data_IF_206222132321
#
_entry.id   IF_206222132321
#
_cell.length_a   1.000
_cell.length_b   1.000
_cell.length_c   1.000
_cell.angle_alpha   90.00
_cell.angle_beta   90.00
_cell.angle_gamma   90.00
#
_symmetry.space_group_name_H-M   'P 1'
#
loop_
_entity.id
_entity.type
_entity.pdbx_description
1 polymer ?
#
# COMPACT_ATOMS: atom_id res chain seq x y z
N UNK A 1 49.09 -41.27 -27.25
CA UNK A 1 48.55 -41.49 -27.27
C UNK A 1 47.15 -41.30 -26.51
N UNK A 2 46.38 -40.18 -26.61
CA UNK A 2 45.06 -40.23 -28.15
C UNK A 2 43.76 -41.33 -27.27
N UNK A 3 42.87 -40.77 -27.10
CA UNK A 3 41.99 -39.87 -26.98
C UNK A 3 41.27 -39.55 -26.74
N UNK A 4 40.49 -38.31 -26.31
CA UNK A 4 38.63 -37.86 -26.43
C UNK A 4 38.25 -37.61 -27.54
N UNK A 5 36.58 -38.48 -28.00
CA UNK A 5 36.52 -36.80 -27.70
C UNK A 5 34.69 -37.14 -27.27
N UNK A 6 33.71 -35.78 -26.89
CA UNK A 6 32.69 -35.69 -27.38
C UNK A 6 31.44 -36.37 -27.19
N UNK A 7 29.94 -35.95 -27.15
CA UNK A 7 29.15 -34.82 -27.06
C UNK A 7 27.82 -34.68 -26.54
N UNK A 8 27.10 -33.61 -25.88
CA UNK A 8 25.92 -33.54 -26.08
C UNK A 8 24.71 -33.75 -25.46
N UNK A 9 23.93 -33.51 -24.77
CA UNK A 9 22.49 -32.32 -24.75
C UNK A 9 21.62 -33.53 -24.60
N UNK A 10 20.88 -33.38 -23.60
CA UNK A 10 18.94 -32.89 -23.67
C UNK A 10 18.47 -32.60 -22.05
N UNK A 11 17.81 -31.59 -22.20
CA UNK A 11 17.07 -30.78 -21.45
C UNK A 11 15.72 -32.01 -21.08
N UNK A 12 15.21 -32.41 -20.08
CA UNK A 12 13.90 -31.75 -19.43
C UNK A 12 12.99 -32.39 -17.94
N UNK A 13 12.64 -31.72 -17.77
CA UNK A 13 11.21 -31.65 -16.80
C UNK A 13 11.28 -32.24 -15.30
N UNK A 14 11.29 -31.29 -14.40
CA UNK A 14 9.93 -31.15 -13.24
C UNK A 14 8.82 -32.27 -13.36
N UNK A 15 8.55 -32.93 -12.53
CA UNK A 15 7.12 -33.29 -11.97
C UNK A 15 6.69 -33.92 -10.93
N UNK A 16 5.71 -33.58 -10.47
CA UNK A 16 5.41 -33.93 -9.00
C UNK A 16 5.04 -32.66 -8.08
N UNK A 17 3.87 -32.61 -7.60
CA UNK A 17 2.09 -33.03 -7.70
C UNK A 17 1.29 -32.05 -7.32
N UNK A 18 0.41 -31.52 -7.53
CA UNK A 18 -0.98 -30.92 -7.43
C UNK A 18 -2.07 -31.24 -7.65
N UNK A 19 -3.01 -31.35 -6.58
CA UNK A 19 -4.49 -32.40 -6.66
C UNK A 19 -5.10 -31.22 -5.30
N UNK A 20 -6.20 -31.30 -4.79
CA UNK A 20 -7.20 -31.20 -5.28
C UNK A 20 -8.08 -29.97 -5.39
N UNK A 21 -9.45 -29.61 -5.89
CA UNK A 21 -10.76 -30.19 -5.90
C UNK A 21 -11.32 -29.60 -7.58
N UNK A 22 -12.62 -30.73 -7.51
CA UNK A 22 -12.87 -30.39 -8.75
C UNK A 22 -14.43 -29.76 -8.13
N UNK A 23 -15.27 -29.11 -9.18
CA UNK A 23 -16.73 -28.96 -9.28
C UNK A 23 -16.83 -27.53 -9.85
N UNK A 24 -17.47 -27.51 -11.02
CA UNK A 24 -18.31 -28.70 -11.84
C UNK A 24 -19.87 -27.60 -12.23
N UNK A 25 -20.02 -26.46 -13.21
CA UNK A 25 -21.38 -26.51 -13.34
C UNK A 25 -21.13 -26.36 -15.14
N UNK A 26 -21.80 -26.63 -15.76
CA UNK A 26 -22.33 -26.56 -16.98
C UNK A 26 -23.02 -25.57 -17.82
N UNK A 27 -22.54 -25.27 -18.61
CA UNK A 27 -23.18 -24.07 -19.58
C UNK A 27 -24.22 -24.90 -20.21
N UNK A 28 -25.51 -23.36 -20.30
CA UNK A 28 -26.81 -23.14 -21.12
C UNK A 28 -26.56 -21.99 -22.05
N UNK A 29 -26.35 -22.05 -23.22
CA UNK A 29 -26.59 -21.06 -24.48
C UNK A 29 -27.89 -20.96 -24.16
N UNK A 30 -28.72 -19.37 -24.77
CA UNK A 30 -29.92 -19.37 -24.71
C UNK A 30 -30.62 -17.85 -25.26
N UNK A 31 -30.40 -17.76 -26.46
CA UNK A 31 -30.59 -16.39 -27.24
C UNK A 31 -32.07 -16.31 -27.70
N UNK A 32 -32.54 -15.61 -27.12
CA UNK A 32 -33.89 -14.95 -27.46
C UNK A 32 -34.08 -13.44 -28.08
N UNK A 33 -34.17 -13.24 -29.08
CA UNK A 33 -34.23 -11.85 -29.68
C UNK A 33 -35.88 -11.38 -29.24
N UNK A 34 -35.66 -10.48 -28.35
CA UNK A 34 -37.35 -9.92 -28.17
C UNK A 34 -37.02 -8.31 -29.18
N UNK A 35 -37.65 -8.35 -30.32
CA UNK A 35 -38.22 -7.31 -30.99
C UNK A 35 -39.35 -6.55 -30.55
N UNK A 36 -39.18 -5.22 -30.11
CA UNK A 36 -40.09 -4.71 -29.36
C UNK A 36 -39.96 -3.14 -29.61
N UNK A 37 -40.26 -2.69 -30.65
CA UNK A 37 -40.95 -0.95 -31.09
C UNK A 37 -41.43 -0.39 -29.89
N UNK A 38 -40.97 1.05 -29.80
CA UNK A 38 -42.08 1.80 -28.35
C UNK A 38 -41.00 3.31 -28.69
N UNK A 39 -41.76 4.00 -29.42
CA UNK A 39 -41.61 5.57 -29.72
C UNK A 39 -41.66 6.24 -28.07
N UNK A 40 -40.70 7.18 -28.02
CA UNK A 40 -40.98 7.45 -27.17
C UNK A 40 -39.95 9.10 -27.32
N UNK A 41 -40.81 9.93 -27.41
CA UNK A 41 -40.47 10.87 -27.90
C UNK A 41 -39.59 12.04 -27.00
N UNK A 42 -38.07 12.04 -26.65
CA UNK A 42 -37.63 12.65 -25.71
C UNK A 42 -38.07 14.33 -25.66
N UNK A 43 -38.71 14.37 -24.53
CA UNK A 43 -38.76 15.88 -24.06
C UNK A 43 -37.86 16.33 -22.92
N UNK A 44 -37.31 17.44 -23.80
CA UNK A 44 -36.00 17.98 -22.62
C UNK A 44 -36.49 18.43 -21.30
N UNK A 45 -36.18 17.82 -19.99
CA UNK A 45 -36.14 18.39 -18.71
C UNK A 45 -35.01 18.26 -18.50
N UNK A 46 -34.43 19.78 -18.65
CA UNK A 46 -33.18 20.05 -17.76
C UNK A 46 -33.55 19.77 -16.25
N UNK A 47 -33.31 18.38 -15.69
CA UNK A 47 -33.24 18.06 -14.40
C UNK A 47 -31.59 18.71 -14.02
N UNK A 48 -31.71 20.00 -12.88
CA UNK A 48 -30.59 20.23 -12.01
C UNK A 48 -29.82 19.06 -11.71
N UNK A 49 -29.48 18.13 -12.11
CA UNK A 49 -28.99 16.84 -11.32
C UNK A 49 -28.12 17.10 -10.65
N UNK A 50 -28.11 17.10 -9.40
CA UNK A 50 -26.90 16.88 -8.43
C UNK A 50 -26.01 15.46 -8.78
N UNK A 51 -24.94 16.21 -9.86
CA UNK A 51 -24.06 14.96 -10.38
C UNK A 51 -23.19 14.38 -9.16
N UNK A 52 -23.58 13.02 -9.07
CA UNK A 52 -23.45 11.99 -7.97
C UNK A 52 -21.49 11.95 -7.90
N UNK A 53 -21.35 12.23 -6.87
CA UNK A 53 -19.66 11.86 -6.39
C UNK A 53 -19.52 10.72 -6.02
N UNK A 54 -18.68 9.89 -7.18
CA UNK A 54 -17.64 8.46 -7.51
C UNK A 54 -16.97 8.89 -5.84
N UNK A 55 -16.87 7.65 -5.14
CA UNK A 55 -15.56 7.75 -4.00
C UNK A 55 -15.30 6.49 -4.38
N UNK A 56 -13.85 6.56 -4.88
CA UNK A 56 -13.12 5.32 -4.75
C UNK A 56 -12.14 4.79 -4.28
N UNK A 57 -11.15 4.28 -4.21
CA UNK A 57 -10.03 3.56 -3.55
C UNK A 57 -9.64 2.43 -4.56
N UNK A 58 -8.33 1.88 -3.68
CA UNK A 58 -7.47 1.02 -4.45
C UNK A 58 -7.92 -0.32 -3.79
N UNK A 59 -8.02 -1.43 -4.11
CA UNK A 59 -7.91 -2.80 -4.01
C UNK A 59 -7.62 -3.27 -2.52
N UNK A 60 -7.05 -3.23 -1.97
CA UNK A 60 -6.28 -3.92 -1.03
C UNK A 60 -6.58 -3.33 0.60
N UNK A 61 -6.98 -3.54 1.71
CA UNK A 61 -7.43 -3.46 2.91
C UNK A 61 -7.48 -1.80 3.39
N UNK A 62 -5.91 -1.58 3.69
CA UNK A 62 -6.27 -0.23 3.94
C UNK A 62 -6.66 0.85 3.21
N UNK A 63 -6.50 0.78 1.77
CA UNK A 63 -7.10 1.53 1.03
C UNK A 63 -8.49 1.52 0.49
N UNK A 64 -8.80 0.54 0.92
CA UNK A 64 -10.63 0.16 1.16
C UNK A 64 -11.24 1.34 2.51
N UNK A 65 -10.59 1.21 3.48
CA UNK A 65 -10.40 1.88 4.85
C UNK A 65 -10.37 3.13 4.36
N UNK A 66 -9.27 3.70 3.52
CA UNK A 66 -9.12 4.87 3.59
C UNK A 66 -9.92 5.83 2.49
N UNK A 67 -10.59 4.91 1.40
CA UNK A 67 -11.93 5.00 0.32
C UNK A 67 -12.97 5.19 1.35
N UNK A 68 -13.31 3.95 2.66
CA UNK A 68 -14.84 4.60 3.35
C UNK A 68 -14.70 5.96 4.57
N UNK A 69 -13.57 6.33 4.64
CA UNK A 69 -13.18 7.07 5.10
C UNK A 69 -13.64 8.22 4.75
N UNK A 70 -13.23 8.98 3.21
CA UNK A 70 -13.62 9.47 2.54
C UNK A 70 -15.23 9.42 2.36
N UNK A 71 -15.99 8.39 2.03
CA UNK A 71 -16.84 8.40 1.64
C UNK A 71 -17.90 8.60 3.17
N UNK A 72 -17.66 8.36 4.38
CA UNK A 72 -18.35 8.76 5.40
C UNK A 72 -18.49 10.29 5.97
N UNK A 73 -16.85 11.18 5.31
CA UNK A 73 -16.63 12.46 5.84
C UNK A 73 -17.59 12.91 4.30
N UNK A 74 -17.30 12.57 3.40
CA UNK A 74 -18.34 13.54 2.21
C UNK A 74 -20.14 12.80 2.44
N UNK A 75 -20.38 11.58 3.10
CA UNK A 75 -22.24 11.86 3.03
C UNK A 75 -22.53 12.62 4.30
N UNK A 76 -21.39 12.76 5.67
CA UNK A 76 -22.21 13.40 6.55
C UNK A 76 -21.60 14.80 6.77
N UNK A 77 -20.70 15.57 6.09
CA UNK A 77 -20.98 16.72 5.76
C UNK A 77 -21.07 17.56 4.89
N UNK A 78 -21.53 16.79 3.59
CA UNK A 78 -22.13 17.54 2.28
C UNK A 78 -23.63 17.57 2.12
N UNK A 79 -23.97 17.63 1.20
CA UNK A 79 -25.17 17.22 0.70
C UNK A 79 -25.16 16.63 -1.05
N UNK A 80 -23.98 16.20 -1.16
CA UNK A 80 -23.87 14.89 -2.26
C UNK A 80 -24.04 13.91 -2.65
N UNK A 81 -25.04 13.51 -3.31
CA UNK A 81 -25.23 12.10 -3.72
C UNK A 81 -24.18 11.24 -3.96
N UNK A 82 -23.46 10.17 -3.28
CA UNK A 82 -22.43 9.62 -3.31
C UNK A 82 -22.71 8.16 -3.87
N UNK A 83 -21.83 7.60 -4.49
CA UNK A 83 -21.87 6.21 -5.10
C UNK A 83 -20.72 5.42 -4.89
N UNK A 84 -20.75 4.34 -3.99
CA UNK A 84 -19.60 3.98 -3.08
C UNK A 84 -18.88 2.78 -4.94
N UNK A 85 -17.50 2.99 -5.42
CA UNK A 85 -16.35 2.41 -5.92
C UNK A 85 -15.86 2.05 -5.29
N UNK A 86 -15.51 2.06 -3.72
CA UNK A 86 -14.58 1.52 -2.92
C UNK A 86 -13.92 0.20 -3.40
N UNK A 87 -12.60 0.18 -3.53
CA UNK A 87 -12.09 -1.16 -4.07
C UNK A 87 -11.96 -1.28 -5.49
N UNK A 88 -12.33 -0.41 -6.26
CA UNK A 88 -12.05 0.27 -7.76
C UNK A 88 -11.00 -0.44 -8.53
N UNK A 89 -10.18 -1.07 -7.95
CA UNK A 89 -8.66 -1.78 -8.43
C UNK A 89 -6.96 -1.43 -8.07
N UNK A 90 -6.26 -1.40 -8.95
CA UNK A 90 -4.61 -0.94 -8.61
C UNK A 90 -4.46 0.14 -9.00
N UNK A 91 -3.20 0.63 -8.93
CA UNK A 91 -2.59 1.98 -9.52
C UNK A 91 -3.02 2.38 -10.72
N UNK A 92 -2.99 1.51 -12.13
CA UNK A 92 -3.33 1.13 -13.44
C UNK A 92 -4.60 1.61 -13.29
N UNK A 93 -5.96 1.38 -12.67
CA UNK A 93 -6.99 1.83 -12.78
C UNK A 93 -7.68 2.95 -12.32
N UNK A 94 -7.12 3.07 -10.88
CA UNK A 94 -7.56 4.18 -10.11
C UNK A 94 -6.53 5.32 -11.20
N UNK A 95 -5.47 5.01 -11.62
CA UNK A 95 -5.62 5.96 -12.67
C UNK A 95 -5.95 6.30 -13.75
N UNK A 96 -6.49 5.32 -14.67
CA UNK A 96 -7.75 6.11 -15.66
C UNK A 96 -8.98 6.38 -14.82
N UNK A 97 -9.45 5.93 -14.11
CA UNK A 97 -10.79 6.49 -13.24
C UNK A 97 -10.66 8.06 -12.87
N UNK A 98 -9.77 8.27 -12.42
CA UNK A 98 -9.52 10.13 -11.42
C UNK A 98 -9.10 10.63 -13.11
N UNK A 99 -8.91 10.01 -14.12
CA UNK A 99 -8.23 10.97 -14.86
C UNK A 99 -9.82 11.53 -16.26
N UNK A 100 -10.49 10.65 -16.36
CA UNK A 100 -11.40 10.17 -17.00
C UNK A 100 -12.55 10.06 -16.09
N UNK A 101 -13.15 10.96 -15.27
CA UNK A 101 -13.96 11.54 -13.90
C UNK A 101 -15.02 10.00 -13.55
N UNK A 102 -13.86 8.81 -13.82
CA UNK A 102 -15.00 7.84 -13.51
C UNK A 102 -14.71 7.21 -11.62
N UNK A 103 -13.72 7.91 -11.22
CA UNK A 103 -13.66 8.10 -9.86
C UNK A 103 -13.37 9.73 -9.22
N UNK A 104 -14.34 9.92 -8.77
CA UNK A 104 -14.00 11.68 -8.27
C UNK A 104 -13.13 11.84 -6.92
N UNK A 105 -13.16 11.11 -5.71
CA UNK A 105 -12.96 11.40 -4.81
C UNK A 105 -11.85 10.00 -4.31
N UNK A 106 -10.82 10.12 -3.80
CA UNK A 106 -10.41 9.09 -2.57
C UNK A 106 -8.86 9.22 -1.95
N UNK A 107 -8.30 8.85 -1.39
CA UNK A 107 -6.94 8.89 -0.91
C UNK A 107 -6.11 7.84 -1.17
N UNK A 108 -4.38 8.63 -1.98
CA UNK A 108 -3.67 8.11 -2.16
C UNK A 108 -2.52 8.32 -1.27
N UNK A 109 -1.53 7.58 -1.78
CA UNK A 109 0.14 8.08 -1.04
C UNK A 109 0.94 8.69 -2.29
N UNK A 110 1.59 9.72 -1.79
CA UNK A 110 2.56 10.40 -2.66
C UNK A 110 3.42 9.31 -2.96
N UNK A 111 4.20 8.72 -2.58
CA UNK A 111 5.25 7.89 -3.36
C UNK A 111 4.58 7.38 -4.29
N UNK A 112 3.36 6.80 -4.10
CA UNK A 112 2.72 6.17 -4.74
C UNK A 112 2.35 6.36 -6.45
N UNK A 113 1.45 7.83 -6.21
CA UNK A 113 1.16 8.91 -7.11
C UNK A 113 2.19 8.72 -8.08
N UNK A 114 3.53 9.39 -7.03
CA UNK A 114 4.97 9.65 -7.55
C UNK A 114 5.21 8.91 -8.57
N UNK A 115 5.54 7.08 -8.62
CA UNK A 115 6.04 6.24 -9.33
C UNK A 115 4.86 5.37 -10.15
N UNK A 116 3.81 5.23 -9.65
CA UNK A 116 3.46 4.31 -10.38
C UNK A 116 1.87 5.02 -11.13
N UNK A 117 1.82 6.69 -10.62
CA UNK A 117 0.74 7.44 -11.88
C UNK A 117 1.35 8.09 -12.62
N UNK A 118 0.86 8.28 -14.14
CA UNK A 118 1.47 8.82 -15.04
C UNK A 118 1.45 10.32 -14.54
N UNK A 119 2.32 11.79 -14.61
CA UNK A 119 3.67 11.07 -15.53
C UNK A 119 4.47 10.01 -14.01
N UNK A 120 5.35 9.07 -14.45
CA UNK A 120 5.86 7.98 -13.87
C UNK A 120 7.30 8.17 -13.72
N UNK A 121 7.75 8.10 -12.35
CA UNK A 121 8.88 8.58 -12.12
C UNK A 121 9.95 7.58 -11.49
N UNK A 122 11.05 6.99 -11.94
CA UNK A 122 11.92 6.10 -11.24
C UNK A 122 12.52 5.56 -10.08
N UNK A 123 12.70 7.20 -9.64
CA UNK A 123 13.43 7.66 -8.33
C UNK A 123 12.54 8.50 -7.40
N UNK A 124 12.79 8.87 -6.49
CA UNK A 124 11.63 9.83 -5.71
C UNK A 124 12.96 10.09 -4.87
N UNK A 125 13.48 11.46 -5.00
CA UNK A 125 15.08 11.73 -4.62
C UNK A 125 14.58 13.36 -3.72
N UNK A 126 13.55 13.34 -2.70
CA UNK A 126 13.32 14.28 -1.93
C UNK A 126 14.20 14.06 -0.06
N UNK A 127 14.39 15.09 -0.43
CA UNK A 127 15.33 15.70 1.08
C UNK A 127 14.15 15.42 2.33
N UNK A 128 12.77 16.34 2.10
CA UNK A 128 11.42 16.17 3.02
C UNK A 128 10.10 15.49 2.32
N UNK A 129 9.50 15.13 3.56
CA UNK A 129 8.00 14.90 2.70
C UNK A 129 7.14 16.17 2.27
N UNK A 130 7.50 17.47 2.86
CA UNK A 130 7.28 18.54 2.46
C UNK A 130 7.70 18.86 0.58
N UNK A 131 8.82 18.64 0.38
CA UNK A 131 9.02 18.58 -1.06
C UNK A 131 8.44 17.71 -1.65
N UNK A 132 8.63 16.94 -1.28
CA UNK A 132 8.19 15.73 -2.62
C UNK A 132 6.00 16.27 -2.32
N UNK A 133 5.68 16.64 -1.34
CA UNK A 133 4.19 16.93 -1.70
C UNK A 133 4.17 18.61 -2.69
N UNK A 134 4.97 19.21 -2.45
CA UNK A 134 5.03 20.33 -3.02
C UNK A 134 5.28 19.96 -4.96
N UNK A 135 6.19 19.17 -4.86
CA UNK A 135 6.77 18.89 -6.13
C UNK A 135 5.41 18.09 -7.33
N UNK A 136 4.87 16.67 -6.25
CA UNK A 136 3.72 15.96 -6.13
C UNK A 136 2.36 17.09 -6.86
N UNK A 137 2.54 17.79 -6.12
CA UNK A 137 1.07 18.81 -6.51
C UNK A 137 0.67 19.06 -7.23
N UNK A 138 2.15 20.29 -7.88
CA UNK A 138 2.10 20.92 -8.79
C UNK A 138 2.04 20.27 -9.72
N UNK A 139 3.13 19.00 -10.00
CA UNK A 139 2.80 18.19 -11.33
C UNK A 139 1.74 17.72 -11.44
N UNK A 140 1.01 16.97 -10.50
CA UNK A 140 -0.37 16.24 -10.80
C UNK A 140 -1.45 17.09 -11.30
N UNK A 141 -1.86 18.32 -10.55
CA UNK A 141 -2.73 18.91 -10.76
C UNK A 141 -2.59 20.01 -12.47
N UNK A 142 -1.35 19.81 -12.96
CA UNK A 142 -1.16 20.35 -14.17
C UNK A 142 -1.22 19.25 -14.85
N UNK A 143 -0.65 17.79 -14.67
CA UNK A 143 -0.90 17.13 -15.82
C UNK A 143 -2.48 15.95 -16.03
N UNK A 144 -3.13 16.08 -14.57
CA UNK A 144 -4.37 15.83 -14.85
C UNK A 144 -5.53 16.54 -14.43
N UNK A 145 -7.04 16.37 -14.52
CA UNK A 145 -8.38 17.54 -14.05
C UNK A 145 -8.44 17.06 -12.58
N UNK A 146 -7.67 17.16 -11.56
CA UNK A 146 -7.67 16.81 -10.43
C UNK A 146 -6.63 18.05 -9.41
N UNK A 147 -7.32 17.86 -8.11
CA UNK A 147 -6.88 18.32 -6.91
C UNK A 147 -6.00 17.43 -5.88
N UNK A 148 -4.82 17.76 -5.46
CA UNK A 148 -4.04 17.34 -4.39
C UNK A 148 -4.39 17.91 -2.91
N UNK A 149 -5.09 16.92 -2.04
CA UNK A 149 -5.63 18.21 -0.77
C UNK A 149 -4.11 17.56 0.18
N UNK A 150 -5.26 18.12 1.68
CA UNK A 150 -3.56 18.27 2.66
C UNK A 150 -3.17 16.87 2.95
N UNK A 151 -2.12 16.49 3.25
CA UNK A 151 -1.62 15.30 3.43
C UNK A 151 -1.83 15.14 4.94
N UNK A 152 -1.25 13.95 5.36
CA UNK A 152 -1.51 13.64 7.03
C UNK A 152 -0.13 13.19 7.27
N UNK A 153 0.61 13.31 8.16
CA UNK A 153 1.87 13.69 8.70
C UNK A 153 2.35 11.93 8.79
N UNK A 154 1.87 11.30 9.12
CA UNK A 154 2.09 9.50 8.79
C UNK A 154 1.89 9.42 7.59
N UNK A 155 2.78 8.00 7.54
CA UNK A 155 3.64 7.48 6.39
C UNK A 155 2.87 5.32 6.15
N UNK A 156 2.83 5.41 5.49
CA UNK A 156 2.51 3.85 5.04
C UNK A 156 3.94 3.44 4.38
N UNK A 157 4.40 3.33 4.88
CA UNK A 157 6.16 2.87 4.31
C UNK A 157 6.43 1.87 4.65
N UNK A 158 7.50 1.02 4.04
CA UNK A 158 8.40 -0.15 4.60
C UNK A 158 8.81 0.09 5.09
N UNK A 159 8.78 -0.57 6.79
CA UNK A 159 9.65 -0.68 8.02
C UNK A 159 10.32 -1.86 8.30
N UNK A 160 11.33 -1.69 8.61
CA UNK A 160 12.18 -2.68 9.56
C UNK A 160 11.70 -3.06 10.68
N UNK A 161 11.09 -4.30 11.17
CA UNK A 161 10.89 -3.99 12.48
C UNK A 161 11.78 -5.03 13.44
N UNK A 162 11.92 -4.88 14.10
CA UNK A 162 12.75 -5.64 15.44
C UNK A 162 12.76 -5.65 16.85
N UNK A 163 12.47 -7.07 17.29
CA UNK A 163 11.91 -7.79 18.37
C UNK A 163 12.55 -6.52 19.37
N UNK A 164 12.54 -6.34 20.43
CA UNK A 164 13.47 -5.22 21.51
C UNK A 164 14.30 -6.44 22.14
N UNK A 165 13.63 -8.11 22.28
CA UNK A 165 15.31 -8.51 23.11
C UNK A 165 16.17 -8.79 22.42
N UNK A 166 15.96 -8.79 20.62
CA UNK A 166 17.30 -9.14 19.81
C UNK A 166 18.20 -8.11 19.96
N UNK A 167 17.77 -6.77 20.04
CA UNK A 167 18.44 -5.13 20.17
C UNK A 167 18.73 -4.47 21.48
N UNK A 168 18.53 -4.92 22.05
CA UNK A 168 18.24 -4.58 23.60
C UNK A 168 20.42 -4.78 23.76
N UNK A 169 20.39 -3.07 24.48
CA UNK A 169 21.76 -3.00 24.95
C UNK A 169 22.82 -3.08 23.44
N UNK A 170 22.72 -4.04 21.97
CA UNK A 170 23.08 -3.44 20.92
C UNK A 170 23.28 -1.95 20.76
N UNK A 171 22.07 -1.20 21.12
CA UNK A 171 22.75 0.30 20.28
C UNK A 171 22.00 0.30 19.26
N UNK A 172 21.33 -0.48 18.44
CA UNK A 172 20.77 -0.57 16.93
C UNK A 172 19.75 -0.11 17.12
N UNK A 173 19.52 1.45 16.75
CA UNK A 173 18.29 2.36 16.37
C UNK A 173 17.86 2.60 15.08
N UNK A 174 18.57 2.40 13.97
CA UNK A 174 18.70 3.21 12.87
C UNK A 174 18.34 1.61 11.88
N UNK A 175 18.72 1.64 10.28
CA UNK A 175 18.79 1.04 9.70
C UNK A 175 20.91 0.85 9.21
N UNK A 176 21.04 1.94 9.38
CA UNK A 176 22.41 2.40 9.27
C UNK A 176 23.14 1.34 10.73
N UNK A 177 22.76 2.07 11.65
CA UNK A 177 23.10 1.10 13.12
C UNK A 177 23.37 -0.60 12.66
N UNK A 178 22.10 -0.91 11.76
CA UNK A 178 21.99 -2.88 11.93
C UNK A 178 23.07 -3.16 11.01
N UNK A 179 23.29 -1.90 9.45
CA UNK A 179 24.68 -2.62 8.99
C UNK A 179 26.01 -2.16 9.06
N UNK A 180 26.31 -1.34 10.84
CA UNK A 180 27.22 -1.27 11.37
C UNK A 180 27.50 -2.50 12.10
N UNK A 181 26.44 -3.12 12.47
CA UNK A 181 26.45 -4.40 13.67
C UNK A 181 26.83 -5.34 12.65
N UNK A 182 26.09 -5.79 11.90
CA UNK A 182 26.26 -6.67 10.18
C UNK A 182 27.92 -6.71 10.08
N UNK A 183 28.24 -5.28 9.76
CA UNK A 183 29.50 -5.31 9.10
C UNK A 183 30.70 -5.57 10.43
N UNK A 184 30.17 -5.64 11.26
CA UNK A 184 31.12 -5.62 12.39
C UNK A 184 31.38 -7.02 12.95
N UNK A 185 30.77 -8.12 11.71
CA UNK A 185 30.91 -9.58 12.57
C UNK A 185 30.11 -9.88 13.24
N UNK A 186 28.74 -9.24 13.54
CA UNK A 186 27.52 -9.40 14.45
C UNK A 186 26.39 -9.79 13.75
N UNK A 187 26.43 -11.21 14.12
CA UNK A 187 25.34 -11.97 13.84
C UNK A 187 24.19 -12.72 14.27
N UNK A 188 23.46 -12.10 15.21
CA UNK A 188 22.92 -12.03 16.50
C UNK A 188 21.23 -12.32 15.92
N UNK A 189 20.94 -11.32 14.91
CA UNK A 189 19.65 -11.40 14.42
C UNK A 189 19.82 -12.09 13.67
N UNK A 190 18.24 -12.62 13.01
CA UNK A 190 17.67 -13.55 12.35
C UNK A 190 16.47 -12.42 11.56
N UNK A 191 16.68 -12.48 10.16
CA UNK A 191 15.85 -11.40 9.86
C UNK A 191 14.79 -12.85 8.58
N UNK A 192 13.75 -12.08 8.92
CA UNK A 192 12.54 -12.88 7.97
C UNK A 192 11.98 -11.65 6.95
N UNK A 193 12.11 -11.98 5.47
CA UNK A 193 11.57 -11.05 4.73
C UNK A 193 10.25 -12.19 3.82
N UNK A 194 9.10 -11.21 3.33
CA UNK A 194 8.09 -11.77 2.76
C UNK A 194 8.40 -11.65 1.25
N UNK A 195 7.59 -12.76 0.49
CA UNK A 195 8.23 -13.42 -0.93
C UNK A 195 8.16 -11.92 -1.96
N UNK A 196 9.04 -12.33 -2.82
CA UNK A 196 9.24 -10.89 -3.71
C UNK A 196 10.13 -9.93 -3.01
N UNK A 197 10.31 -9.55 -1.74
CA UNK A 197 10.48 -8.17 -1.23
C UNK A 197 12.29 -8.34 -1.42
N UNK A 198 12.70 -9.42 -1.63
CA UNK A 198 13.91 -9.71 -2.06
C UNK A 198 14.51 -8.64 -3.36
N UNK A 199 13.78 -9.12 -4.20
CA UNK A 199 14.05 -9.05 -5.54
C UNK A 199 13.47 -7.99 -6.39
N UNK A 200 12.58 -6.93 -5.18
CA UNK A 200 12.23 -5.69 -5.94
C UNK A 200 13.52 -4.65 -6.19
N UNK A 201 12.69 -3.86 -7.17
CA UNK A 201 13.95 -2.39 -7.38
C UNK A 201 14.16 -1.80 -6.02
N UNK A 202 13.07 -1.43 -5.27
CA UNK A 202 13.50 -1.23 -3.79
C UNK A 202 13.67 -2.03 -2.68
N UNK A 203 14.02 -3.49 -2.71
CA UNK A 203 13.81 -4.32 -1.79
C UNK A 203 14.82 -4.65 -1.44
N UNK A 204 15.31 -5.57 -0.70
CA UNK A 204 16.31 -5.78 0.09
C UNK A 204 17.53 -5.79 -0.25
N UNK A 205 17.61 -5.91 -1.30
CA UNK A 205 19.12 -6.27 -2.10
C UNK A 205 19.23 -5.22 -2.40
N UNK A 206 18.99 -3.85 -2.76
CA UNK A 206 18.64 -2.94 -2.80
C UNK A 206 18.55 -1.86 -2.00
N UNK A 207 18.00 -2.49 -0.76
CA UNK A 207 18.24 -1.97 1.05
C UNK A 207 19.92 -1.73 1.34
N UNK A 208 20.09 -2.73 1.20
CA UNK A 208 21.93 -3.49 1.61
C UNK A 208 22.63 -2.85 0.77
N UNK A 209 22.39 -2.55 -0.16
CA UNK A 209 23.56 -1.72 -0.83
C UNK A 209 23.28 -0.36 -0.85
N UNK A 210 22.21 0.27 -0.66
CA UNK A 210 21.77 1.86 -0.14
C UNK A 210 22.87 1.83 1.12
N UNK A 211 22.35 1.37 2.27
CA UNK A 211 23.07 1.31 3.50
C UNK A 211 24.10 0.74 3.41
N UNK A 212 25.22 0.62 2.44
CA UNK A 212 26.31 -0.27 2.29
C UNK A 212 26.71 -1.15 4.00
N UNK A 213 25.84 -2.11 3.83
CA UNK A 213 25.96 -3.58 3.86
C UNK A 213 27.09 -4.27 3.61
N UNK A 214 28.00 -5.13 3.70
CA UNK A 214 29.57 -5.46 3.25
C UNK A 214 28.61 -7.07 2.52
N UNK A 215 29.04 -7.08 1.38
CA UNK A 215 28.47 -8.23 0.75
C UNK A 215 28.93 -9.74 1.33
N UNK A 216 30.26 -9.92 1.96
CA UNK A 216 31.16 -11.07 2.37
C UNK A 216 29.96 -11.07 3.84
N UNK A 217 30.19 -10.22 4.42
CA UNK A 217 29.34 -10.17 5.91
C UNK A 217 27.70 -10.41 5.62
N UNK A 218 26.68 -10.21 4.93
CA UNK A 218 26.17 -10.50 4.51
C UNK A 218 25.66 -11.77 4.32
N UNK A 219 26.43 -12.43 3.60
CA UNK A 219 26.70 -13.52 3.05
C UNK A 219 26.71 -14.89 4.19
N UNK A 220 27.79 -14.25 5.08
CA UNK A 220 28.41 -14.90 6.27
C UNK A 220 26.99 -15.02 7.02
N UNK A 221 25.99 -13.80 7.39
CA UNK A 221 25.09 -14.12 8.01
C UNK A 221 23.88 -14.81 7.58
N UNK A 222 23.73 -14.43 6.38
CA UNK A 222 22.61 -15.35 5.94
C UNK A 222 23.24 -17.09 6.54
N UNK A 223 24.56 -17.35 6.16
CA UNK A 223 25.24 -18.59 6.49
C UNK A 223 24.58 -18.86 8.18
N UNK A 224 24.82 -18.13 8.84
CA UNK A 224 24.94 -18.05 10.47
C UNK A 224 23.37 -18.06 10.86
N UNK A 225 22.04 -17.48 10.44
CA UNK A 225 20.89 -17.38 11.14
C UNK A 225 20.08 -17.89 10.41
N UNK A 226 20.46 -18.14 9.14
CA UNK A 226 19.45 -18.55 7.86
C UNK A 226 18.36 -17.42 7.69
N UNK A 227 17.97 -16.83 6.39
CA UNK A 227 16.80 -15.70 6.64
C UNK A 227 16.05 -16.19 5.91
N UNK A 228 14.68 -15.86 7.01
CA UNK A 228 13.35 -16.59 6.23
C UNK A 228 12.75 -16.02 5.33
N UNK A 229 12.65 -16.75 4.53
CA UNK A 229 11.54 -16.40 3.73
C UNK A 229 10.12 -16.78 4.10
N UNK A 230 9.16 -15.78 4.15
CA UNK A 230 8.06 -15.63 4.63
C UNK A 230 6.55 -15.51 3.13
N UNK A 231 5.30 -15.85 3.41
CA UNK A 231 4.76 -15.96 2.76
C UNK A 231 4.38 -14.72 2.21
N UNK A 232 4.43 -13.42 2.88
CA UNK A 232 3.81 -12.01 2.38
C UNK A 232 4.79 -11.18 4.15
N UNK A 233 4.82 -10.04 3.37
CA UNK A 233 4.79 -9.09 4.49
C UNK A 233 4.08 -9.28 6.34
N UNK A 234 3.39 -9.58 5.77
CA UNK A 234 2.79 -9.73 7.38
C UNK A 234 2.92 -11.03 7.87
N UNK A 235 3.65 -12.06 7.13
CA UNK A 235 4.29 -13.41 7.73
C UNK A 235 5.17 -12.95 8.30
N UNK A 236 6.10 -12.39 7.54
CA UNK A 236 7.70 -11.70 8.17
C UNK A 236 7.14 -11.01 9.76
N UNK A 237 6.07 -10.40 10.03
CA UNK A 237 5.62 -9.65 11.01
C UNK A 237 5.48 -10.89 12.00
N UNK A 238 4.43 -11.78 12.22
CA UNK A 238 4.17 -12.94 12.43
C UNK A 238 5.16 -13.86 12.79
N UNK A 239 6.13 -13.60 12.09
CA UNK A 239 7.47 -14.28 12.77
C UNK A 239 8.54 -13.96 13.70
N UNK A 240 8.23 -12.59 13.58
CA UNK A 240 8.77 -11.72 14.89
C UNK A 240 8.21 -11.58 16.18
N UNK A 241 6.78 -11.39 16.07
CA UNK A 241 6.30 -11.41 16.93
C UNK A 241 6.24 -12.49 17.86
N UNK A 242 5.85 -14.15 17.00
CA UNK A 242 6.09 -15.18 17.75
C UNK A 242 7.85 -16.01 17.94
N UNK A 243 8.45 -14.96 17.76
CA UNK A 243 10.01 -15.49 18.32
C UNK A 243 10.54 -16.05 16.74
N UNK A 244 10.21 -16.77 15.44
CA UNK A 244 10.51 -17.43 14.84
C UNK A 244 12.15 -16.57 14.29
N UNK A 245 11.69 -15.36 13.73
CA UNK A 245 12.75 -14.34 13.80
C UNK A 245 12.59 -13.38 14.78
N UNK A 246 14.00 -12.33 14.70
CA UNK A 246 14.67 -10.97 15.49
C UNK A 246 14.35 -9.70 14.85
N UNK A 247 14.11 -10.03 13.39
CA UNK A 247 13.74 -8.53 12.48
C UNK A 247 12.98 -8.99 11.08
N UNK A 248 12.31 -8.15 10.92
CA UNK A 248 11.53 -8.58 9.67
C UNK A 248 11.27 -6.87 8.72
N UNK A 249 10.38 -7.47 7.95
CA UNK A 249 9.95 -6.08 6.87
C UNK A 249 8.69 -6.17 6.11
N UNK A 250 8.08 -4.99 6.72
CA UNK A 250 6.47 -5.10 6.32
C UNK A 250 6.20 -3.09 6.25
N UNK A 251 4.61 -3.56 6.18
CA UNK A 251 3.91 -1.99 6.65
C UNK A 251 4.10 -1.16 7.53
N UNK A 252 4.42 0.01 7.54
CA UNK A 252 4.70 0.44 9.17
C UNK A 252 3.07 1.01 9.66
N UNK A 253 1.83 0.49 9.41
CA UNK A 253 0.73 0.53 9.80
C UNK A 253 0.11 -0.64 9.55
N UNK A 254 0.78 -1.69 9.51
CA UNK A 254 -0.18 -2.73 9.89
C UNK A 254 -0.51 -2.84 11.14
N UNK A 255 -2.14 -3.95 10.79
CA UNK A 255 -2.76 -4.12 12.24
C UNK A 255 -1.79 -4.84 13.04
N UNK A 256 -1.23 -5.49 12.98
CA UNK A 256 -0.46 -6.17 13.76
C UNK A 256 0.11 -5.30 14.92
N UNK A 257 0.86 -4.78 14.69
CA UNK A 257 1.17 -3.75 15.55
C UNK A 257 0.94 -3.55 16.50
N UNK A 258 -0.68 -3.25 16.43
CA UNK A 258 -0.86 -2.59 17.42
C UNK A 258 -0.92 -3.64 18.60
N UNK A 259 -0.80 -5.31 18.69
CA UNK A 259 -1.16 -5.78 19.91
C UNK A 259 0.47 -6.43 20.18
N UNK A 260 1.59 -5.62 19.72
CA UNK A 260 3.21 -6.17 20.13
C UNK A 260 4.05 -5.07 20.80
N UNK A 261 3.66 -4.85 21.87
CA UNK A 261 4.98 -4.16 22.85
C UNK A 261 6.30 -4.43 22.79
N UNK A 262 6.46 -5.66 22.41
CA UNK A 262 7.74 -6.23 21.96
C UNK A 262 8.67 -5.92 20.71
N UNK A 263 7.80 -5.12 19.77
CA UNK A 263 8.76 -4.87 18.43
C UNK A 263 9.06 -3.36 18.33
N UNK A 264 9.88 -2.77 17.59
CA UNK A 264 10.15 -1.45 17.12
C UNK A 264 10.78 -1.62 15.99
N UNK A 265 10.02 -0.04 15.75
CA UNK A 265 10.38 -0.05 13.27
C UNK A 265 11.96 0.26 13.77
N UNK A 266 12.86 0.49 13.49
CA UNK A 266 14.14 0.70 13.41
C UNK A 266 13.67 2.15 12.13
N UNK A 267 14.74 3.36 12.58
CA UNK A 267 14.51 4.43 11.49
C UNK A 267 15.08 4.64 10.56
N UNK A 268 14.66 4.48 9.32
CA UNK A 268 15.30 4.43 8.02
C UNK A 268 15.76 6.00 7.81
N UNK A 269 16.73 5.97 8.29
CA UNK A 269 17.91 7.32 9.14
C UNK A 269 18.63 7.89 7.82
N UNK A 270 18.70 7.34 6.29
CA UNK A 270 18.67 7.67 5.17
C UNK A 270 17.32 8.19 3.85
N UNK A 271 16.31 8.05 4.65
CA UNK A 271 15.26 7.60 3.79
C UNK A 271 15.36 6.90 2.55
N UNK A 272 15.44 5.81 2.00
CA UNK A 272 15.95 5.13 1.42
C UNK A 272 14.46 4.86 0.69
N UNK A 273 13.38 4.35 1.51
CA UNK A 273 12.16 4.60 0.83
C UNK A 273 11.58 6.10 0.23
N UNK A 274 10.78 6.54 -0.74
CA UNK A 274 9.81 7.65 -0.57
C UNK A 274 9.33 7.71 0.14
N UNK A 275 8.23 9.01 0.21
CA UNK A 275 7.68 9.13 1.85
C UNK A 275 6.31 8.87 1.18
N UNK A 276 5.49 7.92 2.23
CA UNK A 276 4.25 7.22 1.32
C UNK A 276 3.14 8.39 2.49
N UNK A 277 3.32 9.65 2.26
CA UNK A 277 1.60 9.80 3.39
C UNK A 277 0.81 9.93 2.51
N UNK A 278 -0.34 9.85 3.21
CA UNK A 278 -1.67 10.16 2.58
C UNK A 278 -2.18 10.89 2.03
N UNK A 279 -2.60 11.51 0.57
CA UNK A 279 -3.17 12.68 0.59
C UNK A 279 -4.31 12.17 -0.51
N UNK A 280 -5.44 13.60 0.05
CA UNK A 280 -6.85 13.15 -1.09
C UNK A 280 -6.25 13.82 -2.27
N UNK A 281 -7.10 12.71 -3.47
CA UNK A 281 -7.11 13.07 -4.78
C UNK A 281 -8.67 13.46 -5.02
N UNK A 282 -9.12 14.45 -5.30
CA UNK A 282 -10.60 15.35 -5.84
C UNK A 282 -10.35 15.63 -7.25
N UNK A 283 -11.58 15.04 -7.92
CA UNK A 283 -11.29 15.59 -9.87
C UNK A 283 -12.14 16.87 -9.62
N UNK A 284 -11.45 17.49 -10.48
CA UNK A 284 -11.82 19.49 -10.66
C UNK A 284 -13.47 19.57 -10.92
N UNK A 285 -14.04 18.23 -11.18
CA UNK A 285 -15.93 18.50 -11.72
C UNK A 285 -16.57 18.50 -10.23
N UNK A 286 -15.96 18.03 -9.39
CA UNK A 286 -16.67 17.86 -8.34
C UNK A 286 -15.80 18.69 -7.18
N UNK A 287 -14.95 19.41 -7.15
CA UNK A 287 -13.77 19.99 -6.15
C UNK A 287 -14.56 21.36 -5.29
N UNK A 288 -15.41 21.13 -5.00
CA UNK A 288 -15.75 22.59 -4.30
C UNK A 288 -15.68 22.54 -3.02
N UNK A 289 -15.82 24.02 -2.67
CA UNK A 289 -15.47 23.61 -1.06
C UNK A 289 -15.36 23.13 0.04
N UNK A 290 -16.91 22.76 -0.33
CA UNK A 290 -17.45 21.87 0.67
C UNK A 290 -16.86 20.14 0.88
N UNK A 291 -16.90 19.96 -0.53
CA UNK A 291 -15.92 18.39 -1.12
C UNK A 291 -14.33 18.60 -0.49
N UNK A 292 -13.98 19.49 -1.09
CA UNK A 292 -12.42 19.65 -0.14
C UNK A 292 -12.50 20.02 1.45
N UNK A 293 -13.30 20.73 1.85
CA UNK A 293 -13.18 21.13 3.27
C UNK A 293 -13.53 19.44 4.11
N UNK A 294 -14.01 18.47 3.75
CA UNK A 294 -14.99 17.54 4.12
C UNK A 294 -13.83 16.44 4.21
N UNK A 295 -13.15 16.19 2.73
CA UNK A 295 -12.03 15.21 2.88
C UNK A 295 -10.33 15.61 3.36
N UNK A 296 -10.48 17.76 3.43
CA UNK A 296 -9.21 18.04 4.16
C UNK A 296 -9.20 17.57 5.70
N UNK A 297 -10.18 16.73 6.32
CA UNK A 297 -10.47 16.43 7.65
C UNK A 297 -9.35 14.79 8.44
N UNK A 298 -9.45 14.33 6.71
CA UNK A 298 -8.31 12.84 7.05
C UNK A 298 -7.23 13.32 8.00
N UNK A 299 -6.42 14.21 7.63
CA UNK A 299 -4.82 14.32 8.41
C UNK A 299 -5.34 14.24 10.12
N UNK A 300 -6.36 15.34 10.52
CA UNK A 300 -6.76 15.19 11.16
C UNK A 300 -7.14 14.24 12.42
N UNK A 301 -8.37 13.09 11.47
CA UNK A 301 -9.40 11.99 11.99
C UNK A 301 -8.26 10.84 12.28
N UNK A 302 -6.83 10.94 11.23
CA UNK A 302 -6.06 10.02 11.49
C UNK A 302 -4.84 10.60 11.52
N UNK A 303 -4.23 11.05 12.71
CA UNK A 303 -3.30 11.78 13.13
C UNK A 303 -1.93 11.09 12.62
N UNK A 304 -1.70 9.56 13.19
CA UNK A 304 -0.51 9.44 13.33
C UNK A 304 -0.59 8.00 13.01
N UNK A 305 0.18 6.66 12.65
CA UNK A 305 0.46 5.54 12.16
C UNK A 305 -0.30 4.84 13.03
N UNK A 306 -0.40 4.60 14.50
CA UNK A 306 -0.89 4.04 15.44
C UNK A 306 -2.19 4.20 15.65
N UNK A 307 -2.96 5.57 14.85
CA UNK A 307 -4.70 5.50 14.77
C UNK A 307 -4.91 4.59 13.83
N UNK A 308 -3.90 4.58 12.63
CA UNK A 308 -4.32 4.06 11.24
C UNK A 308 -3.80 2.20 11.65
N UNK A 309 -3.05 1.66 12.39
CA UNK A 309 -2.79 0.69 12.71
C UNK A 309 -3.94 0.45 13.92
N UNK A 310 -4.84 1.00 15.12
CA UNK A 310 -5.57 0.74 15.16
C UNK A 310 -7.13 0.50 14.12
N UNK A 311 -7.16 1.26 13.48
CA UNK A 311 -8.17 1.69 12.60
C UNK A 311 -8.18 0.45 11.38
N UNK A 312 -7.11 -0.37 10.91
CA UNK A 312 -6.87 -1.25 10.04
C UNK A 312 -6.88 -2.62 11.34
N UNK A 313 -6.56 -2.26 12.41
CA UNK A 313 -7.18 -3.74 13.03
C UNK A 313 -8.57 -4.02 13.40
N UNK A 314 -8.87 -3.00 13.68
CA UNK A 314 -10.63 -3.04 13.85
C UNK A 314 -11.57 -3.04 12.17
N UNK A 315 -10.47 -2.66 11.10
CA UNK A 315 -11.76 -3.02 9.93
C UNK A 315 -11.09 -4.70 9.70
N UNK A 316 -10.17 -5.11 9.85
CA UNK A 316 -10.09 -7.08 9.78
C UNK A 316 -10.98 -7.07 10.39
N UNK A 317 -11.11 -7.01 11.98
CA UNK A 317 -12.44 -7.68 12.53
C UNK A 317 -13.73 -7.24 12.42
N UNK A 318 -14.87 -5.77 11.47
CA UNK A 318 -15.68 -5.22 11.36
C UNK A 318 -16.00 -5.66 10.31
N UNK A 319 -15.28 -5.65 9.45
CA UNK A 319 -15.50 -4.59 8.33
C UNK A 319 -14.71 -3.09 8.09
N UNK A 320 -14.10 -2.80 6.56
CA UNK A 320 -13.72 -1.78 6.66
C UNK A 320 -14.46 -0.44 6.56
N UNK A 321 -15.97 -0.36 6.34
CA UNK A 321 -17.15 0.65 5.92
C UNK A 321 -17.11 0.90 7.98
N UNK A 322 -17.75 -0.16 8.32
CA UNK A 322 -18.07 -0.20 9.95
C UNK A 322 -17.29 0.66 10.55
N UNK A 323 -15.63 0.10 10.39
CA UNK A 323 -14.44 0.82 11.11
C UNK A 323 -14.45 2.41 11.10
N UNK A 324 -14.73 2.37 9.54
CA UNK A 324 -14.90 3.67 9.56
C UNK A 324 -15.39 5.21 9.62
N UNK A 325 -16.58 4.28 9.51
CA UNK A 325 -17.70 4.67 9.95
C UNK A 325 -17.81 4.99 11.85
N UNK A 326 -17.56 3.48 12.38
CA UNK A 326 -17.29 3.75 13.82
C UNK A 326 -16.15 5.04 14.46
N UNK A 327 -14.92 5.17 13.53
CA UNK A 327 -13.88 6.01 14.27
C UNK A 327 -14.30 7.03 13.71
N UNK A 328 -14.90 7.64 12.73
CA UNK A 328 -15.12 8.98 12.94
C UNK A 328 -16.37 9.29 14.00
N UNK A 329 -17.21 8.54 14.31
CA UNK A 329 -18.11 8.93 15.40
C UNK A 329 -17.46 9.21 16.46
N UNK A 330 -16.96 7.88 17.07
CA UNK A 330 -16.12 8.23 17.78
C UNK A 330 -15.47 9.26 18.40
N UNK A 331 -14.80 9.80 17.23
CA UNK A 331 -13.77 10.89 17.49
C UNK A 331 -14.27 12.39 16.68
N UNK A 332 -15.99 12.33 17.01
CA UNK A 332 -16.84 13.62 16.63
C UNK A 332 -16.34 14.21 15.60
N UNK A 333 -15.99 13.45 14.26
CA UNK A 333 -15.89 14.06 12.88
C UNK A 333 -17.00 13.80 12.34
N UNK A 334 -17.76 12.89 12.37
CA UNK A 334 -19.43 13.37 11.91
C UNK A 334 -20.54 12.90 12.90
#
# INVERSE_FOLDING_TARGET
MMDTPEHASTSSRRQLLGMLAAGGTTAVAGCTTITGGGDTTSTGGGDSGSSSIVVGSKGYGEQVTLGYVAYELLANTTNATLVDETGFGGNAAISEAYRTGNVHAYYDYMGSLWSSHPPKHDSADFDTPDAQYDALKSEMESEHPIRILDRADWQNTWAVFVAERAVEGTGIQSISDLAAHVNSRNYDIRPAFGDGFRSRSDGLDALLDYYEFDPERVTAWASEREFLETASAQAAGTAVDEGYADLGVGYSTSAWLTDVDSVRVLDDDRNFWPFFHPVGVVHEDVATDAVVAALNTMPDAIPDAETMQALNSRAAASGNQQAAADHLQNNDFI
#
